data_IF_807758411530
#
_entry.id   IF_807758411530
#
_cell.length_a   1.000
_cell.length_b   1.000
_cell.length_c   1.000
_cell.angle_alpha   90.00
_cell.angle_beta   90.00
_cell.angle_gamma   90.00
#
_symmetry.space_group_name_H-M   'P 1'
#
loop_
_entity.id
_entity.type
_entity.pdbx_description
1 polymer ?
#
# COMPACT_ATOMS: atom_id res chain seq x y z
N UNK A 1 16.62 21.86 -20.06
CA UNK A 1 18.13 22.83 -19.56
C UNK A 1 17.67 24.24 -19.55
N UNK A 2 16.44 24.67 -20.19
CA UNK A 2 15.32 25.79 -20.03
C UNK A 2 14.86 25.94 -19.07
N UNK A 3 14.22 25.22 -18.30
CA UNK A 3 13.22 25.59 -17.44
C UNK A 3 13.78 25.01 -15.72
N UNK A 4 14.68 24.23 -15.29
CA UNK A 4 14.73 23.25 -14.55
C UNK A 4 16.46 24.14 -13.64
N UNK A 5 17.35 24.27 -14.46
CA UNK A 5 18.84 25.01 -14.09
C UNK A 5 19.65 23.82 -14.22
N UNK A 6 20.97 23.85 -14.51
CA UNK A 6 21.80 23.26 -14.37
C UNK A 6 21.43 22.22 -12.88
N UNK A 7 21.37 20.78 -13.07
CA UNK A 7 21.75 19.82 -12.34
C UNK A 7 22.72 20.03 -10.68
N UNK A 8 22.04 20.92 -9.74
CA UNK A 8 23.18 20.85 -8.69
C UNK A 8 23.98 20.01 -8.42
N UNK A 9 25.15 19.70 -8.35
CA UNK A 9 25.96 17.99 -8.13
C UNK A 9 26.43 18.27 -6.88
N UNK A 10 26.07 19.64 -6.45
CA UNK A 10 26.12 19.71 -4.82
C UNK A 10 24.80 19.79 -4.20
N UNK A 11 24.47 18.06 -3.96
CA UNK A 11 23.38 17.28 -2.99
C UNK A 11 23.80 17.88 -1.72
N UNK A 12 22.57 17.88 -1.03
CA UNK A 12 22.59 18.14 0.77
C UNK A 12 22.61 16.39 0.69
N UNK A 13 23.72 15.83 2.15
CA UNK A 13 23.32 14.65 2.69
C UNK A 13 22.18 14.58 2.91
N UNK A 14 21.21 15.29 3.03
CA UNK A 14 19.35 14.91 3.17
C UNK A 14 18.69 14.18 2.07
N UNK A 15 19.41 15.31 0.42
CA UNK A 15 18.65 14.26 -0.52
C UNK A 15 19.46 13.07 -0.67
N UNK A 16 20.59 13.00 -0.54
CA UNK A 16 21.39 11.74 -0.64
C UNK A 16 20.57 10.54 -0.19
N UNK A 17 20.22 10.73 1.20
CA UNK A 17 19.76 9.75 2.09
C UNK A 17 18.73 9.79 1.80
N UNK A 18 17.69 10.44 1.50
CA UNK A 18 16.16 10.06 0.77
C UNK A 18 16.35 9.94 -0.63
N UNK A 19 17.13 9.75 -1.28
CA UNK A 19 17.44 9.02 -2.47
C UNK A 19 17.55 7.47 -1.91
N UNK A 20 18.76 7.20 -1.37
CA UNK A 20 19.04 6.24 -0.93
C UNK A 20 18.36 5.18 0.22
N UNK A 21 16.68 5.75 0.71
CA UNK A 21 16.02 5.06 1.67
C UNK A 21 15.11 4.58 0.14
N UNK A 22 14.67 5.63 -0.71
CA UNK A 22 13.91 5.12 -1.82
C UNK A 22 13.88 3.93 -2.28
N UNK A 23 15.38 3.79 -2.80
CA UNK A 23 16.09 2.83 -3.47
C UNK A 23 16.33 1.68 -2.89
N UNK A 24 16.68 1.58 -1.68
CA UNK A 24 17.12 0.20 -0.93
C UNK A 24 15.98 0.02 -0.03
N UNK A 25 15.04 0.98 0.60
CA UNK A 25 14.10 0.67 1.47
C UNK A 25 13.02 1.04 0.93
N UNK A 26 12.30 1.75 0.21
CA UNK A 26 11.22 1.39 -0.60
C UNK A 26 11.07 0.77 -1.88
N UNK A 27 11.87 0.73 -2.41
CA UNK A 27 11.96 -0.15 -3.46
C UNK A 27 12.64 -1.30 -3.13
N UNK A 28 13.84 -1.97 -3.56
CA UNK A 28 14.51 -3.36 -3.19
C UNK A 28 13.82 -3.76 -2.62
N UNK A 29 13.95 -3.14 -1.33
CA UNK A 29 13.42 -4.41 0.18
C UNK A 29 12.32 -4.68 -0.05
N UNK A 30 11.21 -3.84 -0.87
CA UNK A 30 9.62 -3.84 -1.20
C UNK A 30 9.58 -4.67 -1.89
N UNK A 31 10.70 -4.94 -3.15
CA UNK A 31 10.23 -6.12 -4.19
C UNK A 31 10.93 -7.43 -3.80
N UNK A 32 11.93 -7.49 -2.82
CA UNK A 32 12.33 -8.94 -2.11
C UNK A 32 11.51 -8.96 -1.06
N UNK A 33 10.22 -8.31 -0.55
CA UNK A 33 8.64 -9.02 0.33
C UNK A 33 8.42 -9.35 -0.84
N UNK A 34 7.71 -9.06 -1.63
CA UNK A 34 6.65 -8.73 -3.10
C UNK A 34 6.68 -10.59 -3.34
N UNK A 35 8.72 -10.70 -3.95
CA UNK A 35 8.78 -11.82 -4.31
C UNK A 35 8.88 -13.31 -3.07
N UNK A 36 8.80 -12.90 -2.31
CA UNK A 36 8.48 -13.34 -0.78
C UNK A 36 7.31 -14.10 -0.50
N UNK A 37 6.45 -13.20 -0.46
CA UNK A 37 4.70 -12.92 -0.69
C UNK A 37 4.21 -14.29 -1.86
N UNK A 38 4.52 -13.51 -2.96
CA UNK A 38 3.80 -14.03 -4.13
C UNK A 38 4.26 -16.13 -3.86
N UNK A 39 5.48 -16.30 -3.62
CA UNK A 39 5.98 -17.56 -3.09
C UNK A 39 4.91 -18.23 -2.14
N UNK A 40 4.98 -17.21 -0.93
CA UNK A 40 4.22 -18.16 -0.05
C UNK A 40 2.37 -18.05 -0.16
N UNK A 41 1.85 -16.71 -0.86
CA UNK A 41 0.41 -16.48 -1.04
C UNK A 41 0.11 -16.56 -2.06
N UNK A 42 0.66 -17.01 -3.07
CA UNK A 42 -0.14 -17.32 -4.48
C UNK A 42 -0.40 -15.62 -5.37
N UNK A 43 -0.32 -15.73 -6.56
CA UNK A 43 -0.71 -14.48 -7.01
C UNK A 43 -1.86 -13.75 -7.33
N UNK A 44 -2.97 -14.77 -7.33
CA UNK A 44 -4.45 -14.35 -6.40
C UNK A 44 -4.45 -13.34 -5.24
N UNK A 45 -3.59 -13.98 -3.80
CA UNK A 45 -4.08 -13.28 -2.71
C UNK A 45 -2.89 -11.77 -2.83
N UNK A 46 -1.52 -11.90 -3.29
CA UNK A 46 -0.82 -10.98 -3.93
C UNK A 46 -1.63 -9.92 -4.80
N UNK A 47 -2.57 -9.83 -4.75
CA UNK A 47 -3.06 -9.04 -5.79
C UNK A 47 -3.86 -8.00 -4.95
N UNK A 48 -4.07 -7.91 -3.54
CA UNK A 48 -5.21 -8.08 -2.72
C UNK A 48 -3.98 -6.63 -2.14
N UNK A 49 -2.81 -6.64 -2.17
CA UNK A 49 -1.86 -5.79 -1.83
C UNK A 49 -2.00 -4.53 -2.26
N UNK A 50 -2.53 -4.55 -3.67
CA UNK A 50 -2.90 -3.48 -4.65
C UNK A 50 -4.15 -2.69 -3.77
N UNK A 51 -5.29 -3.45 -3.42
CA UNK A 51 -6.23 -2.60 -2.50
C UNK A 51 -6.17 -2.20 -1.09
N UNK A 52 -4.99 -3.01 -0.60
CA UNK A 52 -4.37 -2.72 0.73
C UNK A 52 -3.37 -0.89 0.35
N UNK A 53 -2.93 -0.99 -0.45
CA UNK A 53 -1.92 0.09 -0.73
C UNK A 53 -2.58 1.57 -0.16
N UNK A 54 -3.78 1.80 -0.80
CA UNK A 54 -4.22 2.98 -0.69
C UNK A 54 -4.84 3.21 1.02
N UNK A 55 -5.81 2.54 1.63
CA UNK A 55 -5.79 2.55 3.01
C UNK A 55 -5.01 2.64 3.97
N UNK A 56 -3.84 2.15 3.98
CA UNK A 56 -2.76 1.55 5.11
C UNK A 56 -1.91 3.18 4.74
N UNK A 57 -1.70 3.72 3.16
CA UNK A 57 -0.98 4.77 3.14
C UNK A 57 -1.59 6.01 3.66
N UNK A 58 -3.25 5.85 3.56
CA UNK A 58 -3.68 6.44 4.25
C UNK A 58 -4.43 7.19 5.26
N UNK A 59 -4.29 5.99 6.33
CA UNK A 59 -4.12 5.67 7.64
C UNK A 59 -2.75 6.37 8.09
N UNK A 60 -2.01 5.87 7.47
CA UNK A 60 -0.46 6.21 7.84
C UNK A 60 -0.07 7.52 8.03
N UNK A 61 -0.56 8.38 7.28
CA UNK A 61 -0.45 9.54 6.75
C UNK A 61 -1.59 10.39 7.77
N UNK A 62 -2.58 10.04 7.80
CA UNK A 62 -3.38 10.76 9.01
C UNK A 62 -2.71 10.26 10.39
N UNK A 63 -2.24 9.70 10.62
CA UNK A 63 -1.46 8.94 12.05
C UNK A 63 -0.51 9.90 12.21
N UNK A 64 0.09 10.25 11.16
CA UNK A 64 1.60 10.64 11.10
C UNK A 64 1.71 12.32 11.41
N UNK A 65 0.44 12.66 10.31
CA UNK A 65 0.32 14.24 10.34
C UNK A 65 -0.76 14.82 11.63
N UNK A 66 -1.21 13.29 12.73
CA UNK A 66 -3.11 14.14 13.01
C UNK A 66 -3.95 15.01 12.88
N UNK A 67 -4.25 14.51 11.81
CA UNK A 67 -5.33 15.08 10.69
C UNK A 67 -6.53 13.93 10.67
N UNK A 68 -7.77 14.86 11.28
CA UNK A 68 -9.27 13.71 10.51
C UNK A 68 -9.22 13.65 8.99
N UNK A 69 -9.63 12.05 8.92
CA UNK A 69 -10.21 11.85 7.91
C UNK A 69 -11.21 12.37 7.58
N UNK A 70 -11.21 12.71 6.31
CA UNK A 70 -12.31 13.38 5.41
C UNK A 70 -13.48 12.74 5.44
N UNK A 71 -14.73 12.44 5.91
CA UNK A 71 -15.60 11.76 5.41
C UNK A 71 -16.06 10.98 4.13
N UNK A 72 -15.27 11.05 2.83
CA UNK A 72 -15.00 10.59 1.66
C UNK A 72 -14.06 9.34 1.61
N UNK A 73 -12.75 9.92 2.69
CA UNK A 73 -12.28 8.85 3.05
C UNK A 73 -12.92 7.35 3.47
N UNK A 74 -13.32 7.88 3.97
CA UNK A 74 -14.00 6.78 5.10
C UNK A 74 -15.34 5.67 4.10
N UNK A 75 -15.78 6.80 3.37
CA UNK A 75 -16.32 5.79 2.10
C UNK A 75 -15.65 4.85 1.07
N UNK A 76 -14.67 5.87 1.08
CA UNK A 76 -13.55 4.62 0.42
C UNK A 76 -13.32 3.79 0.77
N UNK A 77 -12.57 3.50 1.85
CA UNK A 77 -12.12 2.78 2.23
C UNK A 77 -13.45 1.41 2.66
N UNK A 78 -14.81 2.17 2.80
CA UNK A 78 -15.65 1.07 2.60
C UNK A 78 -16.03 0.81 1.37
N UNK A 79 -15.63 0.85 0.36
CA UNK A 79 -15.74 0.35 -0.62
C UNK A 79 -14.80 -0.27 -0.93
N UNK A 80 -13.59 -0.19 -0.81
CA UNK A 80 -12.56 -1.48 -0.52
C UNK A 80 -12.62 -2.64 0.13
N UNK A 81 -13.07 -1.92 1.36
CA UNK A 81 -13.52 -3.77 2.04
C UNK A 81 -14.49 -4.31 1.82
N UNK A 82 -15.40 -4.06 1.40
CA UNK A 82 -16.29 -4.79 0.26
C UNK A 82 -15.59 -5.68 -0.59
N UNK A 83 -14.39 -4.81 -1.26
CA UNK A 83 -14.23 -4.99 -2.58
C UNK A 83 -13.08 -6.35 -2.11
N UNK A 84 -12.27 -6.86 -1.19
CA UNK A 84 -11.29 -7.16 -0.29
C UNK A 84 -12.54 -8.47 0.24
N UNK A 85 -13.48 -8.10 0.39
CA UNK A 85 -14.43 -9.47 1.58
C UNK A 85 -14.93 -10.21 -0.11
N UNK A 86 -15.26 -9.52 -1.00
CA UNK A 86 -15.98 -10.20 -2.53
C UNK A 86 -14.56 -11.22 -2.83
N UNK A 87 -12.94 -10.72 -3.35
CA UNK A 87 -11.94 -11.49 -3.54
C UNK A 87 -11.44 -12.35 -2.61
N UNK A 88 -11.31 -11.78 -1.19
CA UNK A 88 -11.04 -12.84 -0.49
C UNK A 88 -11.41 -14.19 -0.57
N UNK A 89 -13.06 -14.36 -0.69
CA UNK A 89 -14.04 -15.03 -1.15
C UNK A 89 -14.24 -16.12 0.73
N UNK A 90 -13.01 -15.63 1.61
CA UNK A 90 -13.36 -17.23 2.61
C UNK A 90 -14.18 -16.54 3.80
N UNK A 91 -14.62 -15.22 3.11
CA UNK A 91 -15.99 -14.41 4.08
C UNK A 91 -17.16 -15.12 3.44
N UNK A 92 -16.84 -15.50 2.06
CA UNK A 92 -18.58 -16.47 1.93
C UNK A 92 -18.37 -17.72 2.21
N UNK A 93 -16.96 -18.47 2.53
CA UNK A 93 -16.56 -19.55 2.93
C UNK A 93 -17.31 -19.69 4.65
N UNK A 94 -17.14 -19.02 5.05
CA UNK A 94 -17.59 -18.94 6.49
C UNK A 94 -19.56 -18.78 6.45
N UNK A 95 -20.13 -17.47 5.95
CA UNK A 95 -21.10 -17.69 5.39
C UNK A 95 -21.68 -18.84 5.16
N UNK A 96 -21.17 -19.52 4.20
CA UNK A 96 -21.64 -20.84 3.99
C UNK A 96 -21.80 -21.80 4.55
N UNK A 97 -21.26 -21.95 5.17
CA UNK A 97 -20.66 -23.09 6.59
C UNK A 97 -22.20 -23.17 7.68
N UNK A 98 -22.55 -21.42 7.73
CA UNK A 98 -23.35 -21.36 8.72
C UNK A 98 -25.17 -21.55 8.56
N UNK A 99 -25.46 -22.19 6.84
CA UNK A 99 -26.47 -22.26 6.22
C UNK A 99 -26.86 -23.58 6.46
N UNK A 100 -25.69 -24.45 6.71
CA UNK A 100 -25.46 -25.85 6.74
C UNK A 100 -25.57 -26.31 8.32
N UNK A 101 -26.10 -25.68 8.98
CA UNK A 101 -26.33 -26.53 10.15
C UNK A 101 -28.12 -25.94 11.08
#
# INVERSE_FOLDING_TARGET
WIIDGPIPLALAPTTMLAIAFAALVATALAYLLYWYILGLAGSGNLMLVTLLVPPVAITLGAVMRGESLPPQALIGFGFLALGLVVLDGRALGVLRRRQSN
#
